data_IF_578796293894
#
_entry.id   IF_578796293894
#
_cell.length_a   1.000
_cell.length_b   1.000
_cell.length_c   1.000
_cell.angle_alpha   90.00
_cell.angle_beta   90.00
_cell.angle_gamma   90.00
#
_symmetry.space_group_name_H-M   'P 1'
#
loop_
_entity.id
_entity.type
_entity.pdbx_description
1 polymer ?
#
# COMPACT_ATOMS: atom_id res chain seq x y z
N UNK A 1 -3.83 -8.78 -29.28
CA UNK A 1 -2.79 -9.39 -27.95
C UNK A 1 -3.44 -8.89 -26.86
N UNK A 2 -4.11 -9.50 -25.96
CA UNK A 2 -4.46 -8.99 -24.57
C UNK A 2 -3.30 -7.66 -24.34
N UNK A 3 -2.95 -6.44 -24.51
CA UNK A 3 -2.58 -4.99 -24.45
C UNK A 3 -2.25 -5.34 -22.41
N UNK A 4 -2.85 -5.68 -21.70
CA UNK A 4 -2.60 -5.97 -20.44
C UNK A 4 -1.71 -7.40 -20.02
N UNK A 5 -1.83 -8.42 -20.78
CA UNK A 5 -0.81 -9.57 -20.80
C UNK A 5 0.20 -8.95 -21.65
N UNK A 6 0.51 -8.38 -22.54
CA UNK A 6 1.70 -7.73 -23.13
C UNK A 6 2.38 -6.72 -22.15
N UNK A 7 1.80 -6.06 -21.39
CA UNK A 7 2.46 -5.29 -19.58
C UNK A 7 2.63 -5.60 -19.28
N UNK A 8 2.19 -6.69 -18.52
CA UNK A 8 2.28 -7.65 -17.43
C UNK A 8 3.45 -8.31 -17.40
N UNK A 9 3.70 -8.74 -19.25
CA UNK A 9 4.75 -9.46 -19.23
C UNK A 9 5.95 -9.04 -19.65
N UNK A 10 5.77 -7.53 -19.82
CA UNK A 10 7.01 -6.86 -20.52
C UNK A 10 7.83 -6.10 -18.83
N UNK A 11 6.81 -5.74 -17.72
CA UNK A 11 7.35 -5.70 -16.54
C UNK A 11 7.73 -6.80 -15.62
N UNK A 12 7.82 -7.91 -15.71
CA UNK A 12 8.35 -8.90 -15.22
C UNK A 12 9.64 -9.25 -16.08
N UNK A 13 9.72 -9.38 -17.02
CA UNK A 13 11.16 -8.83 -18.56
C UNK A 13 12.19 -8.45 -17.58
N UNK A 14 11.51 -6.95 -17.91
CA UNK A 14 12.38 -5.85 -16.87
C UNK A 14 12.46 -5.87 -15.65
N UNK A 15 12.18 -6.33 -14.68
CA UNK A 15 12.28 -6.66 -13.51
C UNK A 15 13.32 -8.13 -13.43
N UNK A 16 13.01 -9.00 -14.07
CA UNK A 16 14.11 -10.27 -13.92
C UNK A 16 15.11 -9.63 -14.92
N UNK A 17 15.56 -8.76 -15.60
CA UNK A 17 16.66 -7.78 -15.96
C UNK A 17 17.37 -6.96 -15.17
N UNK A 18 16.91 -6.55 -13.90
CA UNK A 18 17.50 -6.08 -12.84
C UNK A 18 17.35 -4.81 -13.40
N UNK A 19 15.77 -4.28 -13.57
CA UNK A 19 15.87 -3.01 -13.87
C UNK A 19 14.68 -2.82 -12.81
N UNK A 20 14.77 -1.05 -12.34
CA UNK A 20 14.33 -1.21 -11.03
C UNK A 20 12.19 -1.30 -11.14
N UNK A 21 11.68 -1.53 -10.02
CA UNK A 21 10.65 -2.15 -10.47
C UNK A 21 9.63 -0.51 -11.03
N UNK A 22 9.78 0.46 -10.16
CA UNK A 22 9.07 1.68 -10.57
C UNK A 22 9.48 2.48 -11.82
N UNK A 23 10.58 1.63 -13.24
CA UNK A 23 10.79 1.72 -14.02
C UNK A 23 9.93 0.89 -15.36
N UNK A 24 10.42 -0.47 -14.75
CA UNK A 24 9.69 -1.16 -15.32
C UNK A 24 7.87 -1.33 -15.47
N UNK A 25 7.26 -0.49 -14.21
CA UNK A 25 5.90 -0.61 -14.20
C UNK A 25 5.64 0.88 -15.23
N UNK A 26 6.60 2.13 -15.63
CA UNK A 26 6.36 2.98 -16.11
C UNK A 26 6.52 2.51 -17.53
N UNK A 27 7.35 2.14 -18.37
CA UNK A 27 7.89 1.22 -19.48
C UNK A 27 6.73 0.24 -19.81
N UNK A 28 6.32 -0.42 -19.46
CA UNK A 28 5.31 -1.35 -19.41
C UNK A 28 4.00 -0.49 -19.84
N UNK A 29 3.99 0.04 -18.50
CA UNK A 29 2.29 1.04 -18.87
C UNK A 29 2.18 1.71 -20.46
N UNK A 30 3.13 2.64 -20.44
CA UNK A 30 3.36 3.20 -21.65
C UNK A 30 3.77 2.21 -23.33
N UNK A 31 4.23 1.22 -22.72
CA UNK A 31 4.20 0.33 -23.94
C UNK A 31 2.44 -0.74 -24.38
N UNK A 32 1.79 -1.15 -23.21
CA UNK A 32 0.93 -1.43 -22.87
C UNK A 32 -0.39 -0.32 -22.96
N UNK A 33 -0.35 0.85 -23.46
CA UNK A 33 -1.20 1.81 -23.30
C UNK A 33 -1.05 2.18 -24.94
N UNK A 34 0.07 2.23 -25.31
CA UNK A 34 0.13 2.21 -27.14
C UNK A 34 -0.16 1.46 -27.55
N UNK A 35 -0.39 -0.35 -27.19
CA UNK A 35 -1.05 -0.91 -27.98
C UNK A 35 -2.53 -1.29 -27.51
N UNK A 36 -2.55 -0.85 -26.90
CA UNK A 36 -4.24 -0.50 -25.88
C UNK A 36 -4.74 0.42 -27.42
N UNK A 37 -6.44 -0.86 -27.18
CA UNK A 37 -7.34 -0.18 -28.86
C UNK A 37 -8.28 0.69 -27.90
N UNK A 38 -7.56 1.99 -27.19
CA UNK A 38 -8.25 3.24 -26.92
C UNK A 38 -9.56 3.86 -27.89
N UNK A 39 -10.43 3.84 -27.80
CA UNK A 39 -11.15 4.41 -28.42
C UNK A 39 -10.72 5.99 -29.43
N UNK A 40 -10.78 5.92 -30.51
CA UNK A 40 -10.50 6.85 -31.05
C UNK A 40 -11.33 8.87 -30.46
N UNK A 41 -12.77 8.86 -30.15
CA UNK A 41 -13.02 9.71 -29.36
C UNK A 41 -12.69 10.06 -28.03
N UNK A 42 -11.99 8.95 -27.69
CA UNK A 42 -11.77 9.58 -25.90
C UNK A 42 -10.51 10.07 -25.87
N UNK A 43 -9.60 9.61 -26.99
CA UNK A 43 -8.36 10.54 -27.48
C UNK A 43 -8.24 11.92 -27.82
N UNK A 44 -9.64 12.16 -29.18
CA UNK A 44 -9.87 13.13 -29.09
C UNK A 44 -10.83 14.24 -28.50
N UNK A 45 -11.84 13.87 -27.47
CA UNK A 45 -12.67 14.03 -26.77
C UNK A 45 -11.40 14.87 -25.35
N UNK A 46 -10.04 14.42 -25.56
CA UNK A 46 -8.91 15.05 -23.97
C UNK A 46 -8.16 15.83 -24.74
N UNK A 47 -8.05 16.13 -26.06
CA UNK A 47 -7.84 16.74 -26.90
C UNK A 47 -8.66 17.49 -27.66
N UNK A 48 -9.57 18.92 -27.37
CA UNK A 48 -10.85 19.31 -28.21
C UNK A 48 -9.95 20.30 -28.95
N UNK A 49 -8.34 20.67 -28.88
CA UNK A 49 -8.14 21.86 -29.59
C UNK A 49 -7.23 21.02 -30.55
N UNK A 50 -6.82 19.97 -30.61
CA UNK A 50 -5.78 19.05 -31.52
C UNK A 50 -6.01 19.64 -33.06
N UNK A 51 -7.84 19.81 -33.44
CA UNK A 51 -7.59 19.98 -34.88
C UNK A 51 -7.43 19.03 -36.01
N UNK A 52 -7.44 17.81 -35.04
CA UNK A 52 -7.57 15.89 -36.37
C UNK A 52 -8.22 15.78 -36.08
N UNK A 53 -8.43 14.80 -37.39
CA UNK A 53 -9.59 13.80 -37.46
C UNK A 53 -9.79 12.50 -36.97
N UNK A 54 -8.12 12.24 -36.95
CA UNK A 54 -7.43 10.57 -36.35
C UNK A 54 -6.52 11.00 -35.47
N UNK A 55 -6.51 10.51 -34.60
CA UNK A 55 -5.49 10.20 -33.17
C UNK A 55 -4.22 9.43 -34.17
N UNK A 56 -3.53 9.92 -34.64
CA UNK A 56 -1.89 9.53 -34.66
C UNK A 56 -1.16 9.11 -33.49
N UNK A 57 -0.21 8.31 -33.40
CA UNK A 57 0.55 7.82 -32.61
C UNK A 57 1.05 8.76 -31.68
N UNK A 58 1.53 9.98 -32.02
CA UNK A 58 1.82 11.44 -31.17
C UNK A 58 1.03 11.82 -29.84
N UNK A 59 -0.48 11.56 -30.86
CA UNK A 59 -1.16 12.56 -29.74
C UNK A 59 -2.31 11.05 -28.71
N UNK A 60 -2.10 9.72 -29.55
CA UNK A 60 -2.03 9.01 -28.40
C UNK A 60 -1.41 8.99 -27.37
N UNK A 61 0.50 9.28 -27.65
CA UNK A 61 1.71 9.55 -26.42
C UNK A 61 0.67 10.36 -25.63
N UNK A 62 0.53 11.42 -26.30
CA UNK A 62 0.11 12.84 -24.98
C UNK A 62 -1.19 12.46 -24.04
N UNK A 63 -2.13 11.24 -25.00
CA UNK A 63 -2.95 11.40 -24.28
C UNK A 63 -2.48 10.26 -23.19
N UNK A 64 -1.69 9.05 -23.14
CA UNK A 64 -1.03 8.13 -22.04
C UNK A 64 -0.20 9.29 -20.84
N UNK A 65 -0.05 10.10 -21.73
CA UNK A 65 1.17 11.17 -20.62
C UNK A 65 -0.09 12.03 -19.69
N UNK A 66 -1.10 12.63 -20.32
CA UNK A 66 -2.16 12.71 -19.36
C UNK A 66 -3.01 12.01 -18.35
N UNK A 67 -3.56 11.00 -18.94
CA UNK A 67 -4.22 10.07 -18.37
C UNK A 67 -2.62 9.37 -17.16
N UNK A 68 -1.34 9.43 -17.30
CA UNK A 68 -0.43 9.15 -16.38
C UNK A 68 -0.30 10.41 -15.27
N UNK A 69 -0.48 11.41 -15.69
CA UNK A 69 -0.52 12.76 -14.43
C UNK A 69 -1.62 12.75 -13.80
N UNK A 70 -2.63 12.70 -14.33
CA UNK A 70 -3.99 12.21 -13.71
C UNK A 70 -3.99 11.40 -12.53
N UNK A 71 -4.00 10.27 -13.02
CA UNK A 71 -2.92 8.98 -11.89
C UNK A 71 -2.24 9.97 -10.77
N UNK A 72 -1.11 10.00 -11.19
CA UNK A 72 -0.11 10.75 -10.24
C UNK A 72 -0.60 11.54 -9.63
N UNK A 73 -1.36 12.38 -9.90
CA UNK A 73 -2.46 14.02 -9.03
C UNK A 73 -2.92 12.90 -8.29
N UNK A 74 -4.06 12.04 -8.70
CA UNK A 74 -4.95 11.20 -7.32
C UNK A 74 -4.06 10.84 -6.56
N UNK A 75 -2.93 9.98 -6.85
CA UNK A 75 -2.10 9.69 -5.68
C UNK A 75 -1.67 10.18 -5.24
N UNK A 76 -1.35 11.89 -5.07
CA UNK A 76 -0.21 12.15 -4.57
C UNK A 76 -0.28 12.71 -3.17
N UNK A 77 -1.48 13.27 -3.22
CA UNK A 77 -1.86 13.00 -1.24
C UNK A 77 -1.46 11.88 -0.59
N UNK A 78 -1.55 10.76 -1.37
CA UNK A 78 -1.53 9.15 -0.39
C UNK A 78 -0.01 9.32 -0.18
N UNK A 79 0.65 9.52 -1.20
CA UNK A 79 1.82 9.46 -1.63
C UNK A 79 2.82 10.39 -0.46
N UNK A 80 2.44 11.73 -0.83
CA UNK A 80 3.08 12.72 0.25
C UNK A 80 2.95 12.33 2.02
N UNK A 81 1.62 11.72 2.01
CA UNK A 81 1.28 10.81 3.10
C UNK A 81 1.88 9.99 3.86
N UNK A 82 2.42 8.93 2.42
CA UNK A 82 3.12 7.50 3.11
C UNK A 82 4.55 8.36 3.16
N UNK A 83 5.12 9.25 2.86
CA UNK A 83 6.39 9.94 2.65
C UNK A 83 6.50 10.73 3.87
N UNK A 84 5.77 11.31 4.57
CA UNK A 84 5.70 11.74 5.65
C UNK A 84 5.81 10.76 7.30
N UNK A 85 4.96 9.51 6.82
CA UNK A 85 4.82 8.97 8.06
C UNK A 85 5.78 7.66 7.84
N UNK A 86 6.71 7.82 6.56
CA UNK A 86 7.83 7.10 6.56
C UNK A 86 8.50 7.64 7.14
N UNK A 87 9.42 9.80 7.24
CA UNK A 87 10.22 10.33 7.52
C UNK A 87 10.11 10.28 9.38
N UNK A 88 8.45 10.22 9.84
CA UNK A 88 8.17 10.12 11.31
C UNK A 88 8.84 9.15 11.63
N UNK A 89 8.47 7.48 11.58
CA UNK A 89 8.93 6.19 11.23
C UNK A 89 10.36 6.74 12.12
N UNK A 90 11.27 7.37 11.06
CA UNK A 90 12.39 7.66 11.17
C UNK A 90 13.05 7.46 12.14
N UNK A 91 12.58 9.12 12.02
CA UNK A 91 12.45 10.11 13.17
C UNK A 91 12.16 9.45 15.01
N UNK A 92 11.34 9.01 14.83
CA UNK A 92 11.42 7.96 15.72
C UNK A 92 12.51 6.66 16.39
N UNK A 93 12.48 6.10 15.35
CA UNK A 93 13.73 5.19 15.81
C UNK A 93 15.16 5.62 15.86
N UNK A 94 15.16 6.96 15.46
CA UNK A 94 16.60 8.04 16.28
C UNK A 94 16.18 8.52 17.41
N UNK A 95 15.10 8.46 17.93
CA UNK A 95 14.68 9.27 18.83
C UNK A 95 15.04 8.32 20.51
N UNK A 96 15.44 6.61 20.57
CA UNK A 96 15.79 6.18 21.30
C UNK A 96 14.31 5.70 21.98
N UNK A 97 12.98 6.64 21.47
CA UNK A 97 11.83 6.31 22.49
C UNK A 97 11.60 4.53 21.94
N UNK A 98 11.72 4.23 20.94
CA UNK A 98 11.51 2.61 20.42
C UNK A 98 12.38 1.70 21.00
N UNK A 99 13.60 2.32 21.85
CA UNK A 99 14.54 1.23 22.67
C UNK A 99 14.01 1.34 24.23
N UNK A 100 13.74 2.39 24.44
CA UNK A 100 12.72 2.65 25.92
C UNK A 100 11.87 1.48 26.08
N UNK A 101 10.49 1.80 25.42
CA UNK A 101 9.46 1.07 25.38
C UNK A 101 10.08 -0.57 25.36
N UNK A 102 10.65 -0.81 24.54
CA UNK A 102 11.50 -2.21 24.60
C UNK A 102 12.05 -2.78 25.68
N UNK A 103 12.67 -1.89 26.69
CA UNK A 103 13.45 -1.70 28.18
C UNK A 103 12.48 -2.07 28.89
N UNK A 104 11.86 -0.70 28.59
CA UNK A 104 10.26 -1.33 29.82
C UNK A 104 9.75 -2.61 29.43
N UNK A 105 9.19 -3.12 28.00
CA UNK A 105 8.46 -4.62 27.73
C UNK A 105 9.59 -5.41 29.05
N UNK A 106 10.93 -5.55 28.32
CA UNK A 106 12.06 -6.46 28.96
C UNK A 106 11.61 -6.54 30.24
N UNK A 107 12.00 -5.14 30.94
CA UNK A 107 12.06 -5.67 32.94
C UNK A 107 10.47 -6.26 33.46
N UNK A 108 9.58 -5.84 32.47
CA UNK A 108 8.26 -6.40 33.10
C UNK A 108 8.07 -7.59 32.42
N UNK A 109 8.69 -8.29 31.66
CA UNK A 109 8.71 -9.73 31.19
C UNK A 109 9.40 -10.42 31.87
N UNK A 110 10.85 -9.88 33.10
CA UNK A 110 12.00 -10.41 34.74
C UNK A 110 11.36 -10.34 35.31
N UNK A 111 10.06 -9.68 35.52
CA UNK A 111 9.49 -9.51 36.87
C UNK A 111 8.01 -10.79 36.93
N UNK A 112 7.73 -11.88 35.58
CA UNK A 112 6.53 -12.54 36.06
C UNK A 112 6.81 -14.20 34.72
N UNK A 113 6.06 -14.68 35.18
CA UNK A 113 5.89 -15.90 34.30
C UNK A 113 5.94 -16.05 33.00
N UNK A 114 7.18 -16.11 32.48
CA UNK A 114 7.54 -15.58 30.90
C UNK A 114 5.83 -15.94 29.46
N UNK A 115 5.10 -17.12 29.88
CA UNK A 115 4.17 -17.15 29.45
C UNK A 115 2.99 -15.85 29.00
N UNK A 116 3.05 -15.63 30.06
CA UNK A 116 1.95 -14.82 29.95
C UNK A 116 2.15 -13.41 29.45
N UNK A 117 3.66 -13.26 29.51
CA UNK A 117 4.13 -11.80 28.77
C UNK A 117 4.02 -11.60 27.27
N UNK A 118 4.16 -13.44 26.77
CA UNK A 118 4.47 -13.54 25.19
C UNK A 118 2.67 -13.38 24.68
N UNK A 119 1.53 -13.55 25.57
CA UNK A 119 0.64 -14.04 24.75
C UNK A 119 -0.15 -12.32 25.09
N UNK A 120 0.18 -11.58 26.05
CA UNK A 120 -0.05 -10.28 25.90
C UNK A 120 0.12 -9.25 25.07
N UNK A 121 1.62 -9.81 24.68
CA UNK A 121 2.27 -8.75 23.27
C UNK A 121 1.30 -9.15 21.73
N UNK A 122 1.30 -10.45 21.91
CA UNK A 122 0.41 -10.56 20.98
C UNK A 122 -1.00 -10.48 20.50
N UNK A 123 -1.61 -10.54 21.79
CA UNK A 123 -3.22 -9.95 21.81
C UNK A 123 -3.06 -8.29 21.88
N UNK A 124 -1.84 -7.70 22.17
CA UNK A 124 -1.98 -6.02 22.07
C UNK A 124 -1.66 -5.94 20.83
N UNK A 125 -0.66 -6.33 20.11
CA UNK A 125 -0.43 -6.00 18.70
C UNK A 125 -1.21 -6.38 17.86
N UNK A 126 -2.30 -7.42 18.49
CA UNK A 126 -3.64 -7.48 17.30
C UNK A 126 -4.47 -6.73 17.56
N UNK A 127 -5.28 -6.31 18.86
CA UNK A 127 -5.92 -5.45 19.17
C UNK A 127 -5.62 -3.92 18.24
N UNK A 128 -4.05 -3.24 19.00
CA UNK A 128 -3.50 -2.49 18.31
C UNK A 128 -3.76 -2.24 16.72
N UNK A 129 -3.66 -3.64 15.97
CA UNK A 129 -3.51 -4.10 14.25
C UNK A 129 -5.27 -3.87 14.29
N UNK A 130 -6.17 -3.66 14.68
CA UNK A 130 -7.63 -3.79 14.47
C UNK A 130 -7.37 -2.27 14.50
N UNK A 131 -7.21 -1.82 15.84
CA UNK A 131 -7.50 -0.16 15.90
C UNK A 131 -7.01 0.73 15.42
N UNK A 132 -5.49 0.94 14.41
CA UNK A 132 -4.74 1.58 13.61
C UNK A 132 -5.36 1.50 12.14
N UNK A 133 -6.70 0.92 11.77
CA UNK A 133 -7.07 1.32 10.61
C UNK A 133 -8.40 1.66 11.33
N UNK A 134 -9.35 1.44 12.05
CA UNK A 134 -10.48 2.02 12.39
C UNK A 134 -10.67 3.01 12.98
N UNK A 135 -9.30 3.56 14.01
CA UNK A 135 -9.67 4.98 14.89
C UNK A 135 -8.62 5.86 14.26
N UNK A 136 -7.43 5.82 13.47
CA UNK A 136 -6.14 6.19 13.17
C UNK A 136 -5.88 5.64 11.80
N UNK A 137 -6.19 6.09 10.88
CA UNK A 137 -5.69 5.48 9.26
C UNK A 137 -4.19 5.84 9.26
N UNK A 138 -3.23 4.57 10.39
CA UNK A 138 -2.03 4.82 10.13
C UNK A 138 -1.26 3.32 9.58
N UNK A 139 -2.33 2.28 9.43
CA UNK A 139 -1.70 0.91 9.36
C UNK A 139 -0.49 0.67 7.79
N UNK A 140 -0.64 1.60 7.41
CA UNK A 140 0.96 1.69 6.38
C UNK A 140 2.41 1.82 7.04
N UNK A 141 2.43 3.07 8.09
CA UNK A 141 3.21 3.01 9.01
C UNK A 141 3.53 2.19 10.17
N UNK A 142 2.60 2.08 10.73
CA UNK A 142 2.03 1.32 11.97
C UNK A 142 3.56 -0.08 11.61
N UNK A 143 3.52 -0.52 11.03
CA UNK A 143 4.34 -1.60 10.42
C UNK A 143 5.91 -1.64 10.74
N UNK A 144 6.32 -0.35 9.92
CA UNK A 144 7.72 -0.03 10.22
C UNK A 144 7.73 0.44 11.43
N UNK A 145 7.32 1.02 12.13
CA UNK A 145 7.25 1.80 13.33
C UNK A 145 6.87 1.20 14.71
N UNK A 146 6.57 0.08 14.73
CA UNK A 146 6.65 -0.90 15.74
C UNK A 146 7.50 -2.46 15.81
N UNK A 147 7.46 -2.95 14.31
CA UNK A 147 8.15 -3.85 13.84
C UNK A 147 9.96 -3.74 14.81
N UNK A 148 10.26 -2.97 13.97
CA UNK A 148 11.59 -2.69 14.64
C UNK A 148 12.12 -2.62 15.84
N UNK A 149 11.46 -1.71 17.00
CA UNK A 149 11.43 -2.07 18.66
C UNK A 149 10.92 -3.26 19.13
N UNK A 150 9.83 -3.75 18.69
CA UNK A 150 9.37 -5.08 19.43
C UNK A 150 10.87 -6.30 18.66
N UNK A 151 11.22 -6.21 17.71
CA UNK A 151 12.34 -7.10 17.80
C UNK A 151 13.50 -7.61 18.55
N UNK A 152 13.85 -6.39 19.47
CA UNK A 152 14.43 -6.92 20.33
C UNK A 152 14.00 -7.54 21.51
N UNK A 153 12.45 -7.08 21.34
CA UNK A 153 11.63 -7.81 22.59
C UNK A 153 11.21 -9.61 22.65
N UNK A 154 11.23 -9.86 20.98
CA UNK A 154 10.90 -10.92 20.65
C UNK A 154 12.18 -11.69 20.67
N UNK A 155 12.91 -11.20 20.33
CA UNK A 155 14.46 -12.31 20.02
C UNK A 155 14.41 -12.92 21.80
N UNK A 156 14.35 -11.73 22.64
CA UNK A 156 14.60 -12.58 23.99
C UNK A 156 13.46 -13.01 24.78
N UNK A 157 12.48 -12.92 24.07
CA UNK A 157 11.05 -13.76 24.51
C UNK A 157 11.01 -15.37 23.42
N UNK A 158 12.02 -15.56 22.50
CA UNK A 158 12.09 -16.86 21.58
C UNK A 158 10.69 -16.55 20.94
N UNK A 159 10.17 -15.48 20.35
CA UNK A 159 8.87 -15.49 19.83
C UNK A 159 8.77 -15.53 18.37
N UNK A 160 8.09 -16.44 17.60
CA UNK A 160 8.61 -16.62 15.98
C UNK A 160 8.14 -15.06 15.41
N UNK A 161 8.62 -14.64 14.58
CA UNK A 161 8.68 -13.46 13.47
C UNK A 161 7.51 -13.66 12.94
N UNK A 162 7.37 -15.01 12.25
CA UNK A 162 6.62 -15.36 11.10
C UNK A 162 5.01 -15.34 11.66
N UNK A 163 4.67 -16.10 13.09
CA UNK A 163 3.35 -16.19 13.67
C UNK A 163 2.94 -14.14 13.94
N UNK A 164 4.04 -13.62 14.48
CA UNK A 164 3.57 -12.13 14.35
C UNK A 164 2.68 -11.81 13.31
N UNK A 165 3.91 -11.99 12.18
CA UNK A 165 3.40 -11.24 10.82
C UNK A 165 2.03 -11.88 10.48
N UNK A 166 1.68 -12.90 10.67
CA UNK A 166 0.27 -13.32 10.43
C UNK A 166 -0.86 -13.16 11.04
N UNK A 167 -0.61 -12.93 12.48
CA UNK A 167 -1.51 -12.08 13.23
C UNK A 167 -1.64 -11.10 12.90
N UNK A 168 -0.49 -9.97 12.55
CA UNK A 168 -0.58 -8.65 12.40
C UNK A 168 -1.40 -8.37 10.56
N UNK A 169 -1.12 -9.25 9.98
CA UNK A 169 -1.87 -9.47 8.39
C UNK A 169 -3.40 -10.24 8.81
N UNK A 170 -3.61 -10.87 9.52
CA UNK A 170 -4.82 -11.17 9.85
C UNK A 170 -5.63 -10.22 10.56
N UNK A 171 -4.73 -9.45 11.47
CA UNK A 171 -6.08 -8.30 12.42
C UNK A 171 -6.06 -7.07 11.41
N UNK A 172 -5.09 -6.93 10.18
CA UNK A 172 -5.05 -5.78 9.37
C UNK A 172 -6.39 -6.25 8.43
N UNK A 173 -6.10 -7.32 7.77
CA UNK A 173 -6.94 -7.35 6.37
C UNK A 173 -8.79 -8.03 6.58
N UNK A 174 -8.40 -8.74 7.56
CA UNK A 174 -9.65 -9.62 8.10
C UNK A 174 -10.81 -7.90 8.47
N UNK A 175 -10.37 -6.83 9.17
CA UNK A 175 -11.05 -5.54 9.88
C UNK A 175 -11.33 -4.99 9.09
N UNK A 176 -10.87 -4.27 7.90
CA UNK A 176 -11.64 -3.64 7.35
C UNK A 176 -12.54 -4.56 6.37
N UNK A 177 -12.46 -5.87 5.93
CA UNK A 177 -13.58 -6.87 4.85
C UNK A 177 -14.89 -7.20 5.69
N UNK A 178 -14.44 -7.01 7.23
CA UNK A 178 -15.51 -7.89 7.87
C UNK A 178 -16.53 -6.34 8.93
N UNK A 179 -15.72 -4.82 9.26
CA UNK A 179 -16.14 -4.41 10.15
C UNK A 179 -16.66 -2.81 9.05
N UNK A 180 -17.78 -2.33 8.86
CA UNK A 180 -18.11 -1.39 8.35
C UNK A 180 -17.46 0.38 8.81
N UNK A 181 -16.93 0.34 9.86
CA UNK A 181 -15.91 1.18 10.41
C UNK A 181 -14.51 1.64 10.07
N UNK A 182 -14.36 3.34 10.11
CA UNK A 182 -13.07 3.71 9.69
C UNK A 182 -12.79 3.40 8.28
N UNK A 183 -11.60 2.60 8.13
CA UNK A 183 -11.37 2.19 6.80
C UNK A 183 -12.18 1.17 5.97
N UNK A 184 -13.17 0.50 6.71
CA UNK A 184 -13.52 -0.71 6.29
C UNK A 184 -15.18 -0.03 5.91
N UNK A 185 -15.45 0.94 6.09
CA UNK A 185 -16.65 1.95 5.41
C UNK A 185 -16.30 2.25 4.06
N UNK A 186 -15.11 2.86 4.42
CA UNK A 186 -14.72 3.74 2.74
C UNK A 186 -14.40 2.31 1.65
N UNK A 187 -13.88 1.08 2.55
CA UNK A 187 -13.56 0.03 1.46
C UNK A 187 -15.25 -0.34 0.86
N UNK A 188 -15.52 -0.66 1.53
CA UNK A 188 -17.41 -1.63 1.62
C UNK A 188 -18.19 -0.40 0.78
N UNK A 189 -17.93 0.59 1.22
CA UNK A 189 -19.13 1.47 0.88
C UNK A 189 -18.88 2.51 -0.08
N UNK A 190 -17.80 3.34 -0.25
CA UNK A 190 -16.98 3.79 -1.39
C UNK A 190 -16.63 3.40 -2.42
N UNK A 191 -15.64 2.43 -2.61
CA UNK A 191 -15.11 1.63 -3.07
C UNK A 191 -15.85 0.36 -4.04
N UNK A 192 -15.68 -0.82 -2.70
CA UNK A 192 -16.92 -1.78 -3.40
C UNK A 192 -18.25 -1.70 -3.96
N UNK A 193 -19.46 -0.97 -3.14
CA UNK A 193 -20.05 -0.46 -3.73
C UNK A 193 -20.40 0.40 -5.41
N UNK A 194 -18.98 1.27 -5.23
CA UNK A 194 -19.28 2.22 -6.31
C UNK A 194 -19.05 1.68 -7.28
N UNK A 195 -17.89 0.72 -7.34
CA UNK A 195 -17.46 0.07 -8.60
C UNK A 195 -19.05 -1.25 -8.65
N UNK A 196 -19.34 -1.89 -8.30
CA UNK A 196 -20.81 -2.43 -8.28
C UNK A 196 -21.41 -2.21 -8.92
N UNK A 197 -22.00 -0.81 -8.92
CA UNK A 197 -23.36 0.00 -9.22
C UNK A 197 -22.48 0.77 -10.69
N UNK A 198 -21.41 0.97 -10.73
CA UNK A 198 -20.68 1.89 -12.12
C UNK A 198 -20.67 0.54 -12.88
N UNK A 199 -20.13 -0.63 -12.97
CA UNK A 199 -20.20 -1.93 -13.61
C UNK A 199 -20.77 -3.05 -13.41
N UNK A 200 -21.48 -2.51 -12.48
CA UNK A 200 -22.15 -4.80 -12.37
C UNK A 200 -23.79 -4.38 -13.15
N UNK A 201 -23.78 -3.52 -13.95
CA UNK A 201 -24.76 -3.53 -14.62
C UNK A 201 -24.25 -3.66 -16.22
#
# INVERSE_FOLDING_TARGET
MNPVVLAVGLMLVLSMARVHVVFSLIISAFIGGMVADIPAQTILAAFPDAGVTEPGAVLKLKYLVKVFEEGIADGTTTALSYAVLGAFAVAISYSGLSQAMANVIVARAQHGKGGGIKWLIIIALLAMSIMSQNLVPIHIAFIPLIVPPLLVVMNRLRLDRRMLTCVITFGLVCTYMFVPYGFGDIYLNKILMANIDKFGK
#
